data_IF_012365048577
#
_entry.id   IF_012365048577
#
_cell.length_a   1.000
_cell.length_b   1.000
_cell.length_c   1.000
_cell.angle_alpha   90.00
_cell.angle_beta   90.00
_cell.angle_gamma   90.00
#
_symmetry.space_group_name_H-M   'P 1'
#
loop_
_entity.id
_entity.type
_entity.pdbx_description
1 polymer ?
#
# COMPACT_ATOMS: atom_id res chain seq x y z
N UNK A 1 2.92 14.43 -0.50
CA UNK A 1 4.55 14.12 0.79
C UNK A 1 4.96 12.15 -0.18
N UNK A 2 3.22 11.31 -0.46
CA UNK A 2 4.08 9.99 -0.53
C UNK A 2 4.60 10.18 -2.09
N UNK A 3 4.19 10.63 -3.06
CA UNK A 3 4.93 11.00 -4.60
C UNK A 3 6.17 11.69 -4.37
N UNK A 4 6.47 12.03 -3.49
CA UNK A 4 8.23 13.14 -3.13
C UNK A 4 9.24 12.23 -2.70
N UNK A 5 8.79 10.70 -2.87
CA UNK A 5 9.94 9.80 -1.99
C UNK A 5 10.44 8.93 -3.37
N UNK A 6 11.43 8.88 -3.43
CA UNK A 6 12.05 7.85 -4.82
C UNK A 6 12.00 6.46 -4.46
N UNK A 7 10.99 5.97 -3.68
CA UNK A 7 10.73 4.38 -3.53
C UNK A 7 9.36 4.43 -4.54
N UNK A 8 8.72 5.77 -3.92
CA UNK A 8 7.03 5.54 -4.55
C UNK A 8 6.85 5.37 -5.88
N UNK A 9 5.97 3.96 -6.59
CA UNK A 9 5.63 3.65 -7.56
C UNK A 9 4.09 4.51 -7.39
N UNK A 10 3.79 5.44 -6.39
CA UNK A 10 2.16 5.67 -7.20
C UNK A 10 1.50 5.09 -6.03
N UNK A 11 0.15 4.76 -6.37
CA UNK A 11 -0.83 4.12 -5.90
C UNK A 11 -2.27 3.90 -7.21
N UNK A 12 -2.58 2.84 -6.55
CA UNK A 12 -4.41 2.57 -7.04
C UNK A 12 -5.10 2.28 -6.35
N UNK A 13 -5.95 2.29 -7.37
CA UNK A 13 -8.07 2.64 -6.56
C UNK A 13 -8.66 2.91 -7.25
N UNK A 14 -10.10 3.37 -6.58
CA UNK A 14 -10.86 3.64 -7.82
C UNK A 14 -12.53 2.96 -7.60
N UNK A 15 -13.64 3.69 -8.10
CA UNK A 15 -14.92 2.52 -7.86
C UNK A 15 -14.52 0.92 -8.56
N UNK A 16 -15.80 0.90 -8.45
CA UNK A 16 -16.24 -0.66 -8.99
C UNK A 16 -16.25 -0.36 -10.66
N UNK A 17 -15.32 -1.06 -11.37
CA UNK A 17 -15.01 -1.19 -12.68
C UNK A 17 -14.49 0.27 -13.71
N UNK A 18 -13.80 1.00 -12.55
CA UNK A 18 -13.33 2.23 -12.76
C UNK A 18 -12.16 2.67 -11.77
N UNK A 19 -11.47 1.46 -11.97
CA UNK A 19 -9.89 1.74 -11.66
C UNK A 19 -8.60 2.18 -12.27
N UNK A 20 -7.89 3.19 -11.61
CA UNK A 20 -6.77 3.91 -12.24
C UNK A 20 -5.63 3.62 -11.16
N UNK A 21 -4.50 4.01 -12.08
CA UNK A 21 -2.89 3.71 -11.73
C UNK A 21 -2.74 5.58 -11.17
N UNK A 22 -2.33 5.92 -10.33
CA UNK A 22 -2.21 7.46 -10.05
C UNK A 22 -0.60 7.51 -9.72
N UNK A 23 -0.16 8.42 -10.64
CA UNK A 23 1.34 8.44 -11.03
C UNK A 23 2.22 10.09 -10.46
N UNK A 24 1.17 10.96 -9.73
CA UNK A 24 1.63 12.22 -9.78
C UNK A 24 0.56 13.01 -8.79
N UNK A 25 1.18 14.49 -8.98
CA UNK A 25 -0.47 15.41 -8.68
C UNK A 25 0.65 16.68 -9.41
N UNK A 26 -0.45 17.72 -9.54
CA UNK A 26 -0.47 19.07 -9.87
C UNK A 26 -0.14 20.34 -8.50
N UNK A 27 0.26 21.06 -8.95
CA UNK A 27 0.36 22.36 -7.96
C UNK A 27 -1.03 22.78 -7.64
N UNK A 28 -2.10 22.70 -8.49
CA UNK A 28 -3.53 22.83 -8.47
C UNK A 28 -4.51 21.50 -8.44
N UNK A 29 -4.06 20.88 -7.41
CA UNK A 29 -4.82 19.63 -6.27
C UNK A 29 -5.68 19.21 -7.81
N UNK A 30 -4.86 18.65 -8.85
CA UNK A 30 -5.11 17.34 -9.96
C UNK A 30 -4.30 16.62 -9.37
N UNK A 31 -4.64 15.34 -9.34
CA UNK A 31 -4.13 14.15 -9.78
C UNK A 31 -3.77 13.64 -11.29
N UNK A 32 -2.41 13.09 -11.36
CA UNK A 32 -2.38 12.53 -12.92
C UNK A 32 -2.47 11.16 -12.53
N UNK A 33 -3.14 10.22 -13.42
CA UNK A 33 -2.95 9.04 -13.44
C UNK A 33 -3.22 8.54 -15.21
N UNK A 34 -2.90 7.28 -14.98
CA UNK A 34 -3.49 6.57 -16.08
C UNK A 34 -4.51 5.45 -16.35
N UNK A 35 -5.07 5.58 -17.53
CA UNK A 35 -6.56 4.70 -17.52
C UNK A 35 -6.34 3.62 -18.33
N UNK A 36 -6.76 2.59 -17.51
CA UNK A 36 -6.47 1.05 -18.21
C UNK A 36 -8.13 0.56 -18.86
N UNK A 37 -9.32 1.73 -19.16
CA UNK A 37 -10.54 1.77 -19.75
C UNK A 37 -10.93 1.42 -20.94
N UNK A 38 -9.59 1.74 -22.07
CA UNK A 38 -9.55 1.47 -23.63
C UNK A 38 -9.30 -0.15 -23.72
N UNK A 39 -10.06 -0.55 -24.55
CA UNK A 39 -10.39 -1.77 -25.21
C UNK A 39 -9.03 -1.79 -26.28
N UNK A 40 -8.11 -2.59 -26.41
CA UNK A 40 -6.73 -2.70 -27.35
C UNK A 40 -7.31 -4.06 -28.18
N UNK A 41 -6.41 -4.02 -29.78
CA UNK A 41 -6.06 -4.88 -30.33
C UNK A 41 -5.17 -5.83 -29.30
N UNK A 42 -4.75 -7.54 -29.13
CA UNK A 42 -3.95 -8.11 -28.82
C UNK A 42 -2.72 -8.26 -29.67
N UNK A 43 -1.68 -7.56 -28.77
CA UNK A 43 -0.62 -7.48 -29.15
C UNK A 43 -0.16 -8.90 -29.19
N UNK A 44 0.34 -9.56 -30.07
CA UNK A 44 0.99 -11.20 -29.69
C UNK A 44 2.65 -10.68 -29.24
N UNK A 45 3.77 -10.81 -28.56
CA UNK A 45 5.06 -10.25 -28.72
C UNK A 45 6.22 -11.72 -29.05
N UNK A 46 6.36 -10.51 -30.30
CA UNK A 46 7.57 -11.55 -30.65
C UNK A 46 9.03 -10.44 -30.10
N UNK A 47 10.34 -10.67 -29.89
CA UNK A 47 11.56 -10.70 -29.36
C UNK A 47 11.96 -9.22 -29.92
N UNK A 48 10.96 -8.26 -30.65
CA UNK A 48 11.46 -6.73 -31.39
C UNK A 48 10.04 -6.40 -31.55
N UNK A 49 8.73 -6.50 -30.90
CA UNK A 49 7.20 -5.75 -31.11
C UNK A 49 7.60 -4.19 -30.99
N UNK A 50 6.49 -3.66 -31.69
CA UNK A 50 6.32 -2.41 -31.82
C UNK A 50 5.39 -2.39 -30.05
N UNK A 51 5.88 -1.91 -29.15
CA UNK A 51 5.07 -1.47 -28.12
C UNK A 51 4.71 -0.33 -27.63
N UNK A 52 4.26 0.46 -29.00
CA UNK A 52 3.58 1.58 -29.07
C UNK A 52 2.10 1.95 -28.04
N UNK A 53 1.22 0.84 -27.94
CA UNK A 53 -0.03 0.47 -27.20
C UNK A 53 -0.07 0.51 -26.06
N UNK A 54 1.44 0.24 -25.47
CA UNK A 54 1.67 0.07 -24.23
C UNK A 54 2.15 1.37 -23.56
N UNK A 55 2.12 2.26 -24.47
CA UNK A 55 2.88 3.71 -23.41
C UNK A 55 1.55 4.82 -23.67
N UNK A 56 1.01 5.62 -22.81
CA UNK A 56 0.25 6.34 -22.99
C UNK A 56 0.64 7.99 -23.61
N UNK A 57 0.56 8.45 -24.82
CA UNK A 57 0.55 9.60 -24.89
C UNK A 57 0.07 10.75 -24.20
N UNK A 58 -0.89 10.24 -23.83
CA UNK A 58 -1.61 11.70 -22.74
C UNK A 58 -1.63 11.15 -21.53
N UNK A 59 -1.59 11.93 -20.54
CA UNK A 59 -1.60 11.63 -19.04
C UNK A 59 -2.74 11.93 -18.73
N UNK A 60 -3.95 11.42 -18.14
CA UNK A 60 -5.02 12.03 -17.60
C UNK A 60 -4.92 12.92 -16.06
N UNK A 61 -6.40 13.63 -16.05
CA UNK A 61 -6.06 14.25 -14.70
C UNK A 61 -7.32 14.51 -14.03
N UNK A 62 -7.62 14.40 -13.14
CA UNK A 62 -8.92 14.75 -12.06
C UNK A 62 -8.68 15.34 -10.56
N UNK A 63 -9.88 15.84 -10.03
CA UNK A 63 -9.66 16.86 -9.12
C UNK A 63 -8.99 15.84 -8.04
N UNK A 64 -8.69 15.56 -6.33
CA UNK A 64 -8.42 15.18 -5.35
C UNK A 64 -9.82 14.64 -4.74
N UNK A 65 -10.85 15.69 -5.01
CA UNK A 65 -12.48 15.69 -4.53
C UNK A 65 -13.22 14.06 -5.27
N UNK A 66 -12.75 13.73 -6.31
CA UNK A 66 -13.38 12.74 -6.98
C UNK A 66 -12.38 11.03 -6.65
N UNK A 67 -11.51 11.47 -5.99
CA UNK A 67 -10.74 10.33 -5.42
C UNK A 67 -11.65 9.21 -4.75
N UNK A 68 -11.82 8.18 -4.88
CA UNK A 68 -12.34 7.30 -4.39
C UNK A 68 -11.59 6.84 -2.83
N UNK A 69 -12.16 6.56 -1.25
CA UNK A 69 -11.34 6.47 -0.69
C UNK A 69 -10.74 5.21 -0.35
N UNK A 70 -11.25 4.18 -0.86
CA UNK A 70 -10.72 3.17 -1.64
C UNK A 70 -9.27 2.89 -2.30
N UNK A 71 -7.95 2.85 -1.45
CA UNK A 71 -6.75 3.23 -2.10
C UNK A 71 -5.65 2.08 -1.47
N UNK A 72 -4.86 1.82 -2.42
CA UNK A 72 -3.59 1.18 -1.98
C UNK A 72 -2.13 1.82 -2.34
N UNK A 73 -1.18 2.07 -1.82
CA UNK A 73 -0.26 2.69 -1.84
C UNK A 73 0.77 1.78 -2.26
N UNK A 74 1.89 1.98 -3.44
CA UNK A 74 3.10 1.28 -3.32
C UNK A 74 4.29 1.93 -3.73
N UNK A 75 5.22 1.27 -2.71
CA UNK A 75 6.89 1.58 -2.77
C UNK A 75 7.40 0.84 -3.13
N UNK A 76 8.63 0.42 -3.83
CA UNK A 76 9.32 -0.19 -4.24
C UNK A 76 11.36 0.05 -3.87
N UNK A 77 11.53 -0.82 -3.28
CA UNK A 77 12.96 -0.69 -2.07
C UNK A 77 13.58 -2.01 -2.69
N UNK A 78 14.75 -1.96 -3.92
CA UNK A 78 15.51 -2.57 -4.67
C UNK A 78 16.66 -2.84 -3.39
N UNK A 79 17.09 -2.51 -2.57
CA UNK A 79 17.72 -2.80 -1.11
C UNK A 79 17.26 -2.69 0.08
N UNK A 80 17.76 -3.08 1.27
CA UNK A 80 17.81 -2.96 2.94
C UNK A 80 18.17 -1.53 2.82
N UNK A 81 19.00 -0.81 2.45
CA UNK A 81 19.13 0.18 2.47
C UNK A 81 18.73 1.18 1.95
N UNK A 82 17.36 0.90 0.52
CA UNK A 82 16.43 1.56 0.63
C UNK A 82 15.14 1.82 1.45
N UNK A 83 15.01 0.66 1.74
CA UNK A 83 13.89 0.52 2.79
C UNK A 83 14.01 1.19 3.74
N UNK A 84 15.23 1.40 4.66
CA UNK A 84 15.58 1.78 5.83
C UNK A 84 15.61 3.72 5.72
N UNK A 85 16.11 3.91 4.11
CA UNK A 85 15.75 5.43 3.86
C UNK A 85 14.41 5.91 3.57
N UNK A 86 13.17 5.01 2.96
CA UNK A 86 11.80 4.82 3.21
C UNK A 86 11.05 4.84 4.67
N UNK A 87 11.67 4.53 5.46
CA UNK A 87 10.85 4.42 6.89
C UNK A 87 11.62 5.55 7.77
N UNK A 88 12.79 6.08 7.22
CA UNK A 88 13.23 7.12 7.95
C UNK A 88 12.15 8.35 7.25
N UNK A 89 12.65 8.84 5.85
CA UNK A 89 11.52 9.48 5.69
C UNK A 89 9.95 9.93 5.78
N UNK A 90 10.02 8.50 5.83
CA UNK A 90 8.05 8.28 6.16
C UNK A 90 7.96 9.07 7.53
N UNK A 91 9.11 8.53 8.91
CA UNK A 91 9.02 9.02 10.00
C UNK A 91 8.90 10.16 10.35
N UNK A 92 9.88 11.10 9.72
CA UNK A 92 10.20 12.59 9.62
C UNK A 92 8.98 13.50 8.92
N UNK A 93 8.58 12.72 8.23
CA UNK A 93 7.10 13.70 7.39
C UNK A 93 6.04 13.17 7.52
N UNK A 94 5.71 12.20 8.53
CA UNK A 94 4.17 11.62 9.06
C UNK A 94 3.50 13.14 9.43
N UNK A 95 2.19 13.63 9.07
CA UNK A 95 1.48 14.28 9.12
C UNK A 95 0.66 14.34 10.19
N UNK A 96 -0.14 15.33 11.59
CA UNK A 96 -0.68 14.66 12.37
C UNK A 96 -1.43 13.66 12.55
N UNK A 97 -2.14 13.60 11.11
CA UNK A 97 -3.21 12.57 11.23
C UNK A 97 -2.71 11.92 9.76
N UNK A 98 -1.79 10.66 10.38
CA UNK A 98 -1.04 9.83 9.12
C UNK A 98 -1.72 8.70 8.51
N UNK A 99 -2.20 8.32 7.27
CA UNK A 99 -3.22 7.57 6.98
C UNK A 99 -2.67 5.97 7.40
N UNK A 100 -1.71 5.67 7.75
CA UNK A 100 -1.26 4.46 8.11
C UNK A 100 0.11 5.07 9.15
N UNK A 101 0.21 3.48 9.56
CA UNK A 101 1.36 3.79 10.86
C UNK A 101 2.62 2.58 11.11
N UNK A 102 3.61 3.18 11.47
CA UNK A 102 4.70 2.59 10.79
C UNK A 102 5.65 1.88 12.57
N UNK A 103 5.57 0.81 12.29
CA UNK A 103 5.72 0.41 13.64
C UNK A 103 7.17 -0.47 13.45
N UNK A 104 8.24 -0.47 14.69
CA UNK A 104 9.10 -1.45 15.04
C UNK A 104 9.03 -2.64 15.20
N UNK A 105 7.76 -3.21 15.84
CA UNK A 105 7.71 -4.34 15.89
C UNK A 105 6.15 -4.87 15.73
N UNK A 106 5.83 -5.98 16.18
CA UNK A 106 4.43 -6.09 15.49
C UNK A 106 3.64 -5.90 16.34
N UNK A 107 2.41 -5.23 16.67
CA UNK A 107 1.77 -4.56 17.38
C UNK A 107 1.25 -5.52 17.97
N UNK A 108 0.64 -6.83 17.49
CA UNK A 108 -0.01 -7.92 18.10
C UNK A 108 0.68 -8.83 19.20
N UNK A 109 1.70 -8.88 19.11
CA UNK A 109 2.75 -9.61 19.92
C UNK A 109 2.51 -9.68 21.43
N UNK A 110 2.27 -8.15 21.77
CA UNK A 110 1.54 -8.05 23.23
C UNK A 110 0.63 -8.73 23.64
N UNK A 111 -0.49 -9.36 22.38
CA UNK A 111 -1.80 -9.90 22.34
C UNK A 111 -1.20 -11.35 22.80
N UNK A 112 -0.43 -11.34 21.71
CA UNK A 112 -0.42 -13.27 21.39
C UNK A 112 0.85 -13.66 23.28
N UNK A 113 1.61 -12.66 23.74
CA UNK A 113 1.98 -12.73 24.53
C UNK A 113 0.81 -13.50 25.93
N UNK A 114 -0.16 -12.17 26.18
CA UNK A 114 -1.33 -12.62 26.84
C UNK A 114 -2.12 -14.47 26.64
N UNK A 115 -2.81 -14.34 25.08
CA UNK A 115 -3.10 -15.76 25.01
C UNK A 115 -2.20 -16.73 25.64
N UNK A 116 -1.08 -16.89 25.32
CA UNK A 116 0.26 -18.07 25.63
C UNK A 116 -0.30 -18.32 27.29
N UNK A 117 -0.10 -16.90 27.86
CA UNK A 117 -0.32 -17.09 29.18
C UNK A 117 -1.70 -16.98 29.92
N UNK A 118 -2.91 -17.24 29.13
CA UNK A 118 -3.99 -17.66 29.67
C UNK A 118 -3.99 -18.95 29.42
N UNK A 119 -3.76 -19.73 28.42
CA UNK A 119 -3.44 -21.02 27.91
C UNK A 119 -3.04 -21.86 29.05
N UNK A 120 -1.76 -21.69 29.04
CA UNK A 120 -0.70 -21.92 30.15
C UNK A 120 -1.68 -21.92 31.73
N UNK A 121 -2.58 -20.68 32.23
CA UNK A 121 -3.16 -21.23 33.37
C UNK A 121 -4.14 -21.58 33.18
N UNK A 122 -5.16 -22.07 32.05
CA UNK A 122 -6.38 -23.25 32.18
C UNK A 122 -5.66 -23.89 32.17
N UNK A 123 -4.81 -24.68 31.62
CA UNK A 123 -3.82 -26.05 31.50
C UNK A 123 -3.63 -26.59 32.58
N UNK A 124 -3.03 -25.62 34.04
CA UNK A 124 -2.78 -25.81 35.06
C UNK A 124 -3.45 -25.69 36.45
N UNK A 125 -5.18 -25.12 35.53
CA UNK A 125 -6.08 -25.26 37.09
C UNK A 125 -7.34 -26.52 36.85
N UNK A 126 -6.73 -27.69 36.27
CA UNK A 126 -7.47 -29.18 35.72
C UNK A 126 -7.49 -30.16 36.83
N UNK A 127 -6.20 -30.01 37.95
CA UNK A 127 -5.90 -30.86 38.81
C UNK A 127 -6.31 -30.42 40.14
N UNK A 128 -7.32 -30.51 41.03
CA UNK A 128 -7.56 -30.95 42.29
C UNK A 128 -9.27 -30.92 42.57
N UNK A 129 -9.76 -32.14 42.30
CA UNK A 129 -10.99 -32.47 43.04
C UNK A 129 -10.70 -33.72 43.68
N UNK A 130 -10.16 -33.75 44.75
CA UNK A 130 -10.17 -34.80 46.08
C UNK A 130 -11.79 -35.58 46.09
N UNK A 131 -11.54 -36.13 45.57
CA UNK A 131 -12.67 -37.26 46.51
C UNK A 131 -12.74 -37.61 47.84
N UNK A 132 -13.89 -36.73 48.15
CA UNK A 132 -14.26 -37.07 49.37
C UNK A 132 -15.17 -38.32 49.69
#
# INVERSE_FOLDING_TARGET
>A
LCFCLPQTLGFIGGKPNHAHYFIGYLQNDELLYLDPHVTQMYADPPINSDDSSYHCDRINRMKFSGLDPSLALGFACKSESEFDDLILKLRQNLPSRPMFEICETNPFDALAKQMEQHEVLSLNSDDDFELV
#
